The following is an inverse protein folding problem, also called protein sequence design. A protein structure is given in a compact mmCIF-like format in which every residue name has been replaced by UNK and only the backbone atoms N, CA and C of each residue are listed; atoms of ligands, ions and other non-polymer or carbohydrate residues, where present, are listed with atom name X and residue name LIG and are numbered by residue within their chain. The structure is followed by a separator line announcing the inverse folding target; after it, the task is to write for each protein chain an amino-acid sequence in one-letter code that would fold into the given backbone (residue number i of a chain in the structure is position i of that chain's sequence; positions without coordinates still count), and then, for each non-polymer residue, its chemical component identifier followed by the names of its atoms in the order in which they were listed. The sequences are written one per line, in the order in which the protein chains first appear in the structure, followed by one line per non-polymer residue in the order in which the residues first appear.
data_IF_709607309809
#
_entry.id   IF_709607309809
#
_cell.length_a   1.000
_cell.length_b   1.000
_cell.length_c   1.000
_cell.angle_alpha   90.00
_cell.angle_beta   90.00
_cell.angle_gamma   90.00
#
_symmetry.space_group_name_H-M   'P 1'
#
loop_
_entity.id
_entity.type
_entity.pdbx_description
1 polymer ?
#
# COMPACT_ATOMS: atom_id res chain seq x y z
N UNK A 1 6.03 14.44 -7.38
CA UNK A 1 5.65 13.28 -5.99
C UNK A 1 5.22 13.77 -4.99
N UNK A 2 4.28 14.02 -4.31
CA UNK A 2 3.56 14.93 -3.07
C UNK A 2 4.45 13.80 -1.95
N UNK A 3 4.73 14.64 -1.56
CA UNK A 3 5.34 13.54 0.03
C UNK A 3 4.64 12.89 0.72
N UNK A 4 4.67 11.57 1.44
CA UNK A 4 3.36 10.83 1.91
C UNK A 4 3.18 11.63 3.30
N UNK A 5 3.80 12.49 4.04
CA UNK A 5 3.85 13.25 5.14
C UNK A 5 2.54 14.53 4.62
N UNK A 6 2.08 14.89 3.47
CA UNK A 6 1.70 15.63 3.55
C UNK A 6 0.55 15.34 3.13
N UNK A 7 0.24 14.38 2.69
CA UNK A 7 -1.34 13.49 2.20
C UNK A 7 -2.13 13.36 3.60
N UNK A 8 -1.54 13.58 4.97
CA UNK A 8 -2.03 13.48 6.46
C UNK A 8 -1.86 14.52 7.16
N UNK A 9 -1.77 15.35 6.64
CA UNK A 9 -1.25 16.64 7.48
C UNK A 9 -2.15 17.12 8.39
N UNK A 10 -3.51 16.94 8.29
CA UNK A 10 -4.10 17.29 9.80
C UNK A 10 -4.02 15.97 10.86
N UNK A 11 -2.95 15.13 10.35
CA UNK A 11 -2.32 14.15 11.60
C UNK A 11 -1.50 14.87 12.52
N UNK A 12 -1.13 14.99 13.87
CA UNK A 12 0.14 14.98 14.48
C UNK A 12 0.92 14.27 14.15
N UNK A 13 2.20 14.89 13.89
CA UNK A 13 3.29 14.35 13.45
C UNK A 13 3.73 13.07 13.70
N UNK A 14 3.79 12.94 15.45
CA UNK A 14 4.64 11.51 15.82
C UNK A 14 3.56 10.48 15.62
N UNK A 15 2.15 10.69 15.31
CA UNK A 15 1.20 9.56 14.72
C UNK A 15 1.27 9.38 13.39
N UNK A 16 1.34 10.16 12.73
CA UNK A 16 1.79 9.81 11.06
C UNK A 16 2.51 9.41 10.95
N UNK A 17 3.76 9.84 11.36
CA UNK A 17 5.07 9.10 11.54
C UNK A 17 4.88 7.50 11.54
N UNK A 18 4.25 7.08 12.82
CA UNK A 18 4.02 5.76 13.03
C UNK A 18 3.29 5.03 12.19
N UNK A 19 2.40 5.52 12.01
CA UNK A 19 1.03 5.21 10.87
C UNK A 19 1.69 4.69 9.68
N UNK A 20 2.56 5.52 9.28
CA UNK A 20 3.30 5.40 7.85
C UNK A 20 4.63 4.47 8.02
N UNK A 21 5.40 4.36 8.80
CA UNK A 21 6.22 3.41 9.39
C UNK A 21 5.74 1.80 9.57
N UNK A 22 4.75 1.45 10.09
CA UNK A 22 3.72 0.42 10.12
C UNK A 22 3.40 -0.31 9.44
N UNK A 23 2.54 1.37 8.22
CA UNK A 23 2.18 0.81 6.86
C UNK A 23 2.87 -0.22 6.02
N UNK A 24 4.32 0.70 5.59
CA UNK A 24 5.11 0.07 4.71
C UNK A 24 6.00 -1.28 5.60
N UNK A 25 5.80 -1.81 6.83
CA UNK A 25 6.25 -2.74 7.35
C UNK A 25 5.54 -3.89 7.21
N UNK A 26 3.99 -3.67 7.17
CA UNK A 26 2.72 -4.58 6.33
C UNK A 26 3.11 -4.96 5.28
N UNK A 27 3.33 -3.57 4.13
CA UNK A 27 3.71 -3.78 2.80
C UNK A 27 4.54 -4.78 2.37
N UNK A 28 5.79 -4.48 3.10
CA UNK A 28 6.71 -5.31 2.96
C UNK A 28 7.10 -6.45 3.13
N UNK A 29 6.97 -7.21 4.41
CA UNK A 29 6.41 -8.02 5.21
C UNK A 29 5.45 -9.02 4.07
N UNK A 30 4.46 -8.47 3.65
CA UNK A 30 3.89 -9.30 2.81
C UNK A 30 4.18 -9.94 1.65
N UNK A 31 5.27 -8.62 0.96
CA UNK A 31 5.54 -8.38 0.06
C UNK A 31 6.78 -9.78 -0.30
N UNK A 32 7.50 -9.78 0.73
CA UNK A 32 8.72 -10.79 1.15
C UNK A 32 8.49 -12.33 1.27
N UNK A 33 6.61 -12.80 1.78
CA UNK A 33 6.06 -13.59 2.04
C UNK A 33 6.26 -14.20 3.66
N UNK A 34 6.87 -13.15 4.40
CA UNK A 34 6.69 -12.96 5.35
C UNK A 34 5.20 -12.67 6.53
N UNK A 35 4.56 -14.10 6.53
CA UNK A 35 2.96 -13.97 6.54
C UNK A 35 3.25 -13.63 8.83
N UNK A 36 4.02 -13.97 9.62
CA UNK A 36 3.79 -14.07 10.40
C UNK A 36 3.91 -12.37 10.97
N UNK A 37 5.11 -11.73 10.12
CA UNK A 37 5.14 -11.04 10.56
C UNK A 37 3.99 -9.18 9.74
N UNK A 38 3.96 -9.44 8.94
CA UNK A 38 2.80 -8.89 8.22
C UNK A 38 1.53 -9.04 9.17
N UNK A 39 0.90 -9.77 9.38
CA UNK A 39 0.19 -10.18 10.25
C UNK A 39 0.39 -9.54 11.56
N UNK A 40 1.33 -9.55 11.95
CA UNK A 40 1.81 -9.13 13.12
C UNK A 40 1.66 -7.52 13.23
N UNK A 41 2.64 -6.59 12.14
CA UNK A 41 2.25 -5.67 12.06
C UNK A 41 1.05 -5.09 11.54
N UNK A 42 -0.03 -5.93 11.25
CA UNK A 42 -1.16 -5.32 11.13
C UNK A 42 -1.66 -5.23 12.26
N UNK A 43 -1.70 -5.80 12.93
CA UNK A 43 -2.40 -5.80 14.61
C UNK A 43 -2.01 -4.65 15.17
N UNK A 44 -0.50 -4.15 15.05
CA UNK A 44 -0.10 -2.99 15.45
C UNK A 44 -0.21 -1.23 14.67
N UNK A 45 -0.36 -1.53 13.59
CA UNK A 45 -1.07 -0.75 13.17
C UNK A 45 -2.69 -0.43 13.10
N UNK A 46 -3.51 -1.56 13.74
CA UNK A 46 -4.65 -1.29 14.28
C UNK A 46 -5.12 -0.40 15.71
N UNK A 47 -3.57 -0.67 16.53
CA UNK A 47 -3.45 0.55 17.80
C UNK A 47 -2.99 1.33 17.15
N UNK A 48 -2.37 1.57 16.15
CA UNK A 48 -1.87 3.16 15.72
C UNK A 48 -3.36 4.26 15.60
N UNK A 49 -4.03 3.22 14.56
CA UNK A 49 -5.12 3.67 13.91
C UNK A 49 -6.27 3.78 15.37
N UNK A 50 -7.19 3.41 16.27
CA UNK A 50 -7.55 3.43 17.41
C UNK A 50 -7.02 4.71 17.89
N UNK A 51 -5.85 4.57 18.22
CA UNK A 51 -4.88 5.83 19.10
C UNK A 51 -4.87 7.20 18.17
N UNK A 52 -4.98 7.57 16.70
CA UNK A 52 -5.59 8.54 16.35
C UNK A 52 -7.01 8.68 15.85
N UNK A 53 -8.03 7.55 16.17
CA UNK A 53 -9.43 7.91 16.08
C UNK A 53 -9.60 8.12 17.38
N UNK A 54 -9.29 8.08 18.77
CA UNK A 54 -9.60 7.99 20.08
C UNK A 54 -9.28 9.60 20.17
N UNK A 55 -8.13 10.17 19.45
CA UNK A 55 -7.51 10.87 19.68
C UNK A 55 -8.17 12.37 18.57
N UNK A 56 -8.81 11.99 17.84
CA UNK A 56 -9.53 12.86 16.81
C UNK A 56 -10.87 13.05 17.46
N UNK A 57 -11.45 11.67 18.08
CA UNK A 57 -12.86 11.97 18.83
C UNK A 57 -13.12 12.72 20.17
N UNK A 58 -11.94 12.63 20.55
CA UNK A 58 -11.54 13.08 22.39
C UNK A 58 -11.29 14.23 22.01
N UNK A 59 -10.71 15.12 20.64
CA UNK A 59 -9.88 16.74 21.03
C UNK A 59 -8.49 16.18 21.50
N UNK A 60 -7.81 15.09 22.06
CA UNK A 60 -6.78 14.96 22.57
C UNK A 60 -5.89 14.10 22.21
N UNK A 61 -5.01 13.92 21.32
CA UNK A 61 -4.26 12.98 20.57
C UNK A 61 -2.84 12.35 21.81
N UNK A 62 -2.98 11.52 21.87
CA UNK A 62 -1.78 10.86 22.31
C UNK A 62 -0.32 11.38 22.00
N UNK A 63 0.74 11.30 22.61
CA UNK A 63 2.22 11.12 22.31
C UNK A 63 2.99 10.44 20.85
N UNK A 64 2.28 9.13 21.23
CA UNK A 64 2.23 7.59 20.81
C UNK A 64 1.45 6.72 20.59
N UNK A 65 1.20 6.16 19.73
CA UNK A 65 0.43 4.92 19.70
C UNK A 65 0.17 4.22 21.11
N UNK A 66 -0.99 3.94 21.07
CA UNK A 66 -1.24 2.39 22.68
C UNK A 66 -1.88 1.83 22.78
N UNK A 67 -1.72 0.51 22.82
CA UNK A 67 -2.90 -0.61 23.02
C UNK A 67 -4.02 -0.44 23.95
N UNK A 68 -4.94 0.04 23.63
CA UNK A 68 -6.15 -0.26 24.74
C UNK A 68 -5.86 -1.84 25.87
N UNK A 69 -6.63 -2.01 26.92
CA UNK A 69 -6.90 -2.72 27.51
C UNK A 69 -7.56 -3.99 26.91
N UNK A 70 -8.91 -3.45 26.23
CA UNK A 70 -9.77 -4.56 25.81
C UNK A 70 -10.08 -4.15 23.72
N UNK A 71 -8.97 -4.07 23.08
CA UNK A 71 -9.72 -3.59 22.21
C UNK A 71 -10.89 -3.53 21.27
N UNK A 72 -11.59 -4.44 20.78
CA UNK A 72 -12.37 -4.90 20.88
C UNK A 72 -13.86 -3.75 21.14
N UNK A 73 -13.47 -3.92 22.58
CA UNK A 73 -14.35 -2.78 23.06
C UNK A 73 -14.16 -1.20 23.06
N UNK A 74 -13.28 -1.15 23.00
CA UNK A 74 -12.58 0.33 22.64
C UNK A 74 -12.71 0.79 21.23
N UNK A 75 -12.88 -0.20 20.49
CA UNK A 75 -13.38 0.15 18.91
C UNK A 75 -14.98 0.26 19.05
N UNK A 76 -15.77 -0.51 20.21
CA UNK A 76 -17.18 -0.33 19.81
C UNK A 76 -17.24 0.89 20.80
N UNK A 77 -16.57 1.32 21.88
CA UNK A 77 -16.86 2.94 22.37
C UNK A 77 -16.90 4.13 21.41
N UNK A 78 -16.24 4.26 20.21
CA UNK A 78 -16.01 4.82 19.24
C UNK A 78 -17.83 5.17 18.56
N UNK A 79 -18.38 4.09 18.42
CA UNK A 79 -19.89 4.39 17.85
C UNK A 79 -20.64 5.26 18.38
N UNK A 80 -20.48 5.35 19.88
CA UNK A 80 -20.95 6.48 20.64
C UNK A 80 -20.66 7.84 20.21
N UNK A 81 -19.71 8.29 19.32
CA UNK A 81 -19.64 9.62 19.34
C UNK A 81 -20.23 10.18 17.69
N UNK A 82 -21.76 9.77 18.48
CA UNK A 82 -22.70 10.61 17.10
C UNK A 82 -22.07 11.72 16.22
N UNK A 83 -21.58 12.64 17.29
CA UNK A 83 -20.62 13.78 16.23
C UNK A 83 -19.97 13.79 15.31
N UNK A 84 -19.30 12.79 14.62
CA UNK A 84 -18.38 12.13 14.00
C UNK A 84 -19.10 11.65 13.05
N UNK A 85 -18.18 11.06 12.07
CA UNK A 85 -18.86 10.49 10.06
C UNK A 85 -19.23 9.37 10.77
N UNK A 86 -19.78 8.45 9.70
CA UNK A 86 -19.95 6.86 10.47
C UNK A 86 -18.18 5.70 9.66
N UNK A 87 -17.64 6.73 8.76
CA UNK A 87 -16.60 6.10 8.78
C UNK A 87 -15.72 6.07 9.85
N UNK A 88 -15.75 6.98 11.29
CA UNK A 88 -14.56 7.06 11.68
C UNK A 88 -15.07 6.49 13.09
N UNK A 89 -16.45 6.83 13.51
CA UNK A 89 -17.08 5.89 14.49
C UNK A 89 -17.84 4.67 14.24
N UNK A 90 -17.71 4.04 13.19
CA UNK A 90 -18.14 2.63 13.18
C UNK A 90 -17.50 2.23 12.04
N UNK A 91 -17.12 2.55 10.41
CA UNK A 91 -16.74 1.48 9.48
C UNK A 91 -15.19 1.29 10.07
N UNK A 92 -14.15 2.34 10.25
CA UNK A 92 -13.01 1.95 10.27
C UNK A 92 -12.86 1.26 11.78
N UNK A 93 -13.55 1.39 12.81
CA UNK A 93 -13.27 0.34 13.83
C UNK A 93 -13.78 -0.95 13.41
N UNK A 94 -15.05 -1.32 12.98
CA UNK A 94 -15.50 -2.59 12.54
C UNK A 94 -14.07 -3.05 12.16
N UNK A 95 -13.81 -2.99 10.84
CA UNK A 95 -12.77 -3.43 9.95
C UNK A 95 -11.45 -3.85 11.15
N UNK A 96 -10.99 -2.74 12.23
CA UNK A 96 -10.14 -3.18 12.97
C UNK A 96 -10.51 -4.20 13.58
N UNK A 97 -11.58 -4.14 14.29
CA UNK A 97 -12.04 -5.78 14.78
C UNK A 97 -11.62 -6.88 14.37
N UNK A 98 -12.32 -6.79 13.04
CA UNK A 98 -11.87 -7.76 11.80
C UNK A 98 -10.18 -8.42 11.85
N UNK A 99 -9.78 -6.89 11.83
CA UNK A 99 -8.21 -7.29 11.29
C UNK A 99 -7.39 -7.91 12.59
N UNK A 100 -7.43 -7.18 13.89
CA UNK A 100 -7.29 -7.15 15.14
C UNK A 100 -7.26 -8.50 15.84
N UNK A 101 -8.56 -8.95 14.94
CA UNK A 101 -8.93 -11.14 15.92
C UNK A 101 -7.55 -11.61 14.60
N UNK A 102 -7.06 -11.56 13.58
CA UNK A 102 -6.22 -12.59 13.17
C UNK A 102 -5.36 -12.22 13.59
N UNK A 103 -4.77 -11.07 14.30
CA UNK A 103 -3.64 -11.21 14.95
C UNK A 103 -3.65 -11.63 16.45
N UNK A 104 -4.74 -11.94 16.75
CA UNK A 104 -4.95 -12.76 17.96
C UNK A 104 -5.36 -14.22 18.17
N UNK A 105 -6.25 -14.53 16.97
CA UNK A 105 -5.93 -15.78 16.64
C UNK A 105 -5.68 -17.14 15.81
N UNK A 106 -4.85 -16.53 14.99
CA UNK A 106 -3.91 -17.35 14.29
C UNK A 106 -2.35 -17.62 14.57
N UNK A 107 -2.13 -17.18 15.94
CA UNK A 107 -0.70 -17.93 16.47
C UNK A 107 0.04 -16.93 15.79
N UNK A 108 -0.15 -15.63 15.72
CA UNK A 108 0.41 -14.47 15.40
C UNK A 108 0.91 -13.64 16.81
N UNK A 109 0.11 -13.32 17.39
CA UNK A 109 0.13 -12.55 18.23
C UNK A 109 1.05 -13.18 19.80
N UNK A 110 0.43 -14.92 20.08
CA UNK A 110 0.64 -15.52 20.91
C UNK A 110 0.92 -17.31 20.27
N UNK A 111 1.51 -18.03 20.84
CA UNK A 111 1.42 -19.39 20.83
C UNK A 111 0.06 -19.86 20.92
N UNK A 112 -0.81 -20.73 20.07
CA UNK A 112 -1.88 -21.33 20.34
C UNK A 112 -3.13 -21.16 19.39
N UNK A 113 -2.78 -20.42 18.42
CA UNK A 113 -4.14 -20.15 17.74
C UNK A 113 -4.45 -21.42 16.80
N UNK A 114 -5.70 -20.94 15.96
CA UNK A 114 -6.90 -22.15 15.63
C UNK A 114 -5.85 -22.61 14.73
N UNK A 115 -5.09 -21.44 14.02
CA UNK A 115 -4.66 -21.76 12.77
C UNK A 115 -3.17 -21.01 13.10
N UNK A 116 -2.24 -21.40 12.23
CA UNK A 116 -0.59 -20.35 12.11
C UNK A 116 -0.77 -19.39 10.90
N UNK A 117 -0.10 -18.60 10.78
CA UNK A 117 -0.07 -17.43 10.16
C UNK A 117 0.08 -17.82 8.45
N UNK A 118 -0.58 -17.52 7.34
CA UNK A 118 -0.42 -17.92 5.73
C UNK A 118 -0.43 -17.05 4.95
N UNK A 119 -0.67 -17.42 3.86
CA UNK A 119 -0.83 -16.04 3.10
C UNK A 119 -2.13 -15.57 2.66
N UNK A 120 -3.40 -16.41 2.65
CA UNK A 120 -4.82 -15.72 2.93
C UNK A 120 -4.99 -14.88 4.18
N UNK A 121 -4.70 -15.06 5.01
CA UNK A 121 -4.67 -13.76 6.23
C UNK A 121 -3.63 -12.97 5.71
N UNK A 122 -2.82 -12.97 5.49
CA UNK A 122 -1.80 -11.55 5.13
C UNK A 122 -2.40 -11.16 3.67
N UNK A 123 -3.47 -11.80 2.91
CA UNK A 123 -3.63 -11.19 1.73
C UNK A 123 -4.86 -10.34 2.36
N UNK A 124 -5.45 -10.76 3.54
CA UNK A 124 -6.92 -9.77 3.99
C UNK A 124 -6.18 -8.58 4.86
N UNK A 125 -5.33 -9.14 5.79
CA UNK A 125 -4.78 -8.19 6.58
C UNK A 125 -3.66 -6.83 5.36
N UNK A 126 -3.14 -7.34 4.28
CA UNK A 126 -2.69 -6.44 3.52
C UNK A 126 -3.57 -5.20 2.76
N UNK A 127 -4.89 -5.83 2.42
CA UNK A 127 -6.22 -5.12 1.42
C UNK A 127 -7.47 -4.32 2.53
N UNK A 128 -6.88 -5.02 3.91
CA UNK A 128 -7.69 -4.16 5.04
C UNK A 128 -6.70 -2.71 5.60
N UNK A 129 -5.39 -3.16 5.70
CA UNK A 129 -4.68 -1.48 5.71
C UNK A 129 -4.58 -1.11 4.84
N UNK A 130 -4.58 -1.30 3.60
CA UNK A 130 -4.69 -0.52 2.30
C UNK A 130 -6.29 0.50 2.16
N UNK A 131 -7.07 -0.10 2.37
CA UNK A 131 -8.30 0.58 2.54
C UNK A 131 -8.71 1.38 3.89
N UNK A 132 -8.42 0.95 5.14
CA UNK A 132 -7.96 2.09 5.96
C UNK A 132 -7.09 3.22 5.67
N UNK A 133 -5.85 3.08 5.20
CA UNK A 133 -5.14 4.08 4.51
C UNK A 133 -5.88 5.07 3.62
N UNK A 134 -6.47 4.30 2.77
CA UNK A 134 -7.34 5.27 2.28
C UNK A 134 -8.44 5.93 2.62
N UNK A 135 -9.20 5.78 3.76
CA UNK A 135 -9.87 6.36 4.29
C UNK A 135 -9.47 7.41 5.33
N UNK A 136 -7.81 7.08 5.75
CA UNK A 136 -7.64 8.21 6.97
C UNK A 136 -6.89 9.42 5.49
N UNK A 137 -6.69 9.39 5.02
CA UNK A 137 -6.55 10.39 3.83
C UNK A 137 -7.83 10.81 3.52
N UNK A 138 -9.33 10.09 3.08
CA UNK A 138 -10.58 11.18 2.99
C UNK A 138 -10.62 11.94 3.96
N UNK A 139 -10.45 11.18 5.52
CA UNK A 139 -10.56 11.72 6.66
C UNK A 139 -9.42 13.33 6.86
N UNK A 140 -8.56 12.81 6.80
CA UNK A 140 -7.33 14.01 7.06
C UNK A 140 -6.33 14.48 6.59
N UNK A 141 -6.77 13.97 4.82
CA UNK A 141 -6.09 14.99 3.98
C UNK A 141 -5.91 16.77 4.12
N UNK A 142 -4.97 17.44 3.45
CA UNK A 142 -5.00 18.47 3.54
C UNK A 142 -4.37 19.09 2.20
N UNK A 143 -4.38 18.25 1.11
CA UNK A 143 -4.24 18.51 -0.14
C UNK A 143 -5.60 18.55 -0.99
N UNK A 144 -5.70 18.57 -2.37
CA UNK A 144 -6.76 18.88 -2.95
C UNK A 144 -7.55 17.41 -3.11
N UNK A 145 -8.87 17.07 -3.87
CA UNK A 145 -9.56 15.79 -3.96
C UNK A 145 -9.16 15.30 -4.48
N UNK A 146 -8.44 15.66 -5.96
CA UNK A 146 -7.74 15.08 -6.86
C UNK A 146 -6.23 14.47 -6.20
N UNK A 147 -5.54 14.68 -5.20
CA UNK A 147 -4.34 14.77 -5.17
C UNK A 147 -4.80 13.38 -3.92
N UNK A 148 -6.02 13.45 -3.04
CA UNK A 148 -6.20 12.72 -2.31
C UNK A 148 -6.85 11.25 -3.24
N UNK A 149 -7.10 11.39 -4.22
CA UNK A 149 -7.93 10.11 -5.28
C UNK A 149 -6.31 9.57 -5.91
N UNK A 150 -5.76 10.42 -6.29
CA UNK A 150 -4.36 10.16 -6.85
C UNK A 150 -3.48 8.89 -5.53
N UNK A 151 -3.58 10.20 -4.69
CA UNK A 151 -2.82 8.97 -3.14
C UNK A 151 -3.54 7.59 -2.83
N UNK A 152 -4.85 7.53 -2.73
CA UNK A 152 -5.71 6.67 -2.61
C UNK A 152 -5.47 5.36 -3.43
N UNK A 153 -5.63 5.70 -4.53
CA UNK A 153 -5.13 4.65 -6.22
C UNK A 153 -3.81 4.40 -5.81
N UNK A 154 -2.74 5.05 -5.71
CA UNK A 154 -1.13 4.71 -5.46
C UNK A 154 -1.13 3.52 -4.10
N UNK A 155 -1.32 3.98 -2.88
CA UNK A 155 -1.77 3.20 -1.87
C UNK A 155 -2.69 1.91 -2.09
N UNK A 156 -3.90 1.62 -2.74
CA UNK A 156 -4.06 0.05 -3.03
C UNK A 156 -3.56 -0.29 -4.01
N UNK A 157 -2.66 0.26 -5.40
CA UNK A 157 -1.84 -0.20 -6.41
C UNK A 157 -0.76 -1.32 -6.09
N UNK A 158 -0.93 -2.54 -6.00
CA UNK A 158 -0.19 -3.90 -6.76
C UNK A 158 1.07 -3.60 -5.76
N UNK A 159 1.00 -4.32 -4.79
CA UNK A 159 2.36 -5.26 -4.18
C UNK A 159 2.84 -6.68 -5.58
N UNK A 160 3.67 -6.08 -6.19
CA UNK A 160 4.03 -7.16 -7.07
C UNK A 160 5.43 -7.88 -6.85
N UNK A 161 5.33 -9.47 -6.30
CA UNK A 161 6.57 -10.15 -5.82
C UNK A 161 7.71 -9.92 -6.63
N UNK A 162 7.26 -9.65 -7.98
CA UNK A 162 8.47 -9.67 -9.43
C UNK A 162 9.34 -8.28 -8.86
N UNK A 163 8.92 -7.36 -8.19
CA UNK A 163 9.51 -6.11 -8.86
C UNK A 163 9.71 -5.54 -7.10
N UNK A 164 11.28 -6.08 -6.75
CA UNK A 164 12.03 -5.04 -5.82
C UNK A 164 11.94 -3.85 -6.17
N UNK A 165 11.77 -2.57 -4.90
CA UNK A 165 12.03 -1.34 -4.40
C UNK A 165 13.22 -1.01 -3.54
N UNK A 166 14.55 -0.32 -3.99
CA UNK A 166 15.56 -0.45 -2.98
C UNK A 166 16.28 0.79 -3.82
N UNK A 167 16.08 1.58 -2.53
CA UNK A 167 16.95 3.34 -2.53
C UNK A 167 16.36 4.19 -4.12
N UNK A 168 14.91 3.96 -4.56
CA UNK A 168 14.56 4.30 -5.43
C UNK A 168 14.42 3.82 -6.80
N UNK A 169 15.00 2.92 -7.01
CA UNK A 169 15.32 1.90 -8.02
C UNK A 169 14.35 0.49 -7.74
N UNK A 170 13.55 0.66 -9.16
CA UNK A 170 12.85 -0.91 -9.38
C UNK A 170 13.97 -1.79 -9.90
N UNK A 171 13.53 -3.27 -9.23
CA UNK A 171 14.31 -4.44 -10.01
C UNK A 171 13.51 -5.54 -10.04
N UNK A 172 13.67 -5.97 -11.42
CA UNK A 172 13.21 -7.05 -11.43
C UNK A 172 13.61 -8.61 -10.97
N UNK A 173 13.02 -9.42 -10.14
CA UNK A 173 13.56 -10.11 -9.24
C UNK A 173 13.54 -12.27 -10.18
N UNK A 174 13.05 -12.01 -11.12
CA UNK A 174 13.00 -12.94 -12.15
C UNK A 174 13.82 -13.26 -13.12
N UNK A 175 14.78 -13.97 -13.10
CA UNK A 175 15.85 -14.11 -14.04
C UNK A 175 15.52 -14.26 -15.16
N UNK A 176 16.10 -13.60 -16.30
CA UNK A 176 16.05 -13.95 -17.73
C UNK A 176 14.49 -13.80 -18.77
N UNK A 177 13.66 -12.44 -17.84
CA UNK A 177 12.52 -11.69 -18.63
C UNK A 177 13.22 -11.39 -19.59
N UNK A 178 12.43 -11.38 -20.70
CA UNK A 178 12.78 -10.11 -21.97
C UNK A 178 12.56 -8.64 -21.49
N UNK A 179 13.56 -7.91 -22.21
CA UNK A 179 13.62 -6.44 -22.19
C UNK A 179 12.46 -5.79 -22.15
N UNK A 180 11.05 -6.44 -22.46
CA UNK A 180 9.78 -5.84 -22.97
C UNK A 180 8.83 -5.91 -21.98
N UNK A 181 8.82 -7.45 -21.54
CA UNK A 181 7.80 -7.75 -20.85
C UNK A 181 8.30 -7.17 -18.92
N UNK A 182 10.06 -6.88 -18.85
CA UNK A 182 10.91 -6.27 -17.96
C UNK A 182 9.91 -4.76 -17.77
N UNK A 183 10.04 -3.79 -18.84
CA UNK A 183 9.22 -2.75 -19.14
C UNK A 183 7.81 -2.87 -18.76
N UNK A 184 7.00 -3.65 -19.07
CA UNK A 184 5.64 -3.82 -19.14
C UNK A 184 5.25 -3.75 -17.56
N UNK A 185 5.95 -4.74 -16.99
CA UNK A 185 5.77 -5.04 -15.25
C UNK A 185 6.60 -4.05 -14.78
N UNK A 186 7.45 -3.31 -14.94
CA UNK A 186 7.92 -1.60 -14.39
C UNK A 186 6.95 -1.03 -14.43
N UNK A 187 6.67 -0.53 -15.12
CA UNK A 187 5.51 0.27 -15.71
C UNK A 187 3.94 -0.18 -14.73
N UNK A 188 3.78 -1.48 -14.97
CA UNK A 188 2.34 -1.85 -14.18
C UNK A 188 2.27 -1.66 -13.03
N UNK A 189 3.60 -2.01 -12.06
CA UNK A 189 4.13 -1.64 -10.93
C UNK A 189 4.38 -0.20 -10.62
N UNK A 190 3.94 0.95 -11.56
CA UNK A 190 4.10 1.99 -11.17
C UNK A 190 2.96 2.89 -10.90
N UNK A 191 3.06 3.83 -9.97
CA UNK A 191 1.74 4.86 -10.07
C UNK A 191 1.91 6.11 -10.87
N UNK A 192 0.85 5.62 -12.37
CA UNK A 192 0.95 7.31 -13.35
C UNK A 192 2.12 6.77 -14.47
N UNK A 193 2.12 7.66 -15.38
CA UNK A 193 3.30 7.77 -16.43
C UNK A 193 4.59 7.45 -15.60
N UNK A 194 5.18 6.82 -16.66
CA UNK A 194 6.98 6.38 -15.67
C UNK A 194 7.81 7.15 -16.77
N UNK A 195 8.73 7.70 -16.57
CA UNK A 195 9.59 8.40 -17.57
C UNK A 195 10.93 7.54 -17.98
N UNK A 196 11.33 7.42 -19.41
CA UNK A 196 11.89 6.35 -19.93
C UNK A 196 13.59 6.71 -19.37
N UNK A 197 13.83 7.53 -18.58
CA UNK A 197 15.10 7.82 -18.17
C UNK A 197 15.14 6.59 -16.24
N UNK A 198 14.02 6.65 -15.92
CA UNK A 198 13.59 5.85 -15.06
C UNK A 198 13.53 4.62 -14.88
N UNK A 199 13.01 4.44 -16.34
CA UNK A 199 12.93 3.02 -16.86
C UNK A 199 14.36 2.48 -17.46
N UNK A 200 14.96 3.19 -17.81
CA UNK A 200 16.65 3.00 -18.57
C UNK A 200 17.18 2.42 -16.97
N UNK A 201 17.21 3.56 -16.14
CA UNK A 201 18.08 3.18 -15.07
C UNK A 201 17.71 1.79 -13.70
N UNK A 202 16.41 1.42 -14.11
CA UNK A 202 15.42 0.49 -13.18
C UNK A 202 16.06 -0.66 -14.28
N UNK A 203 16.17 -0.89 -15.51
CA UNK A 203 16.53 -1.54 -16.56
C UNK A 203 18.18 -2.05 -16.21
N UNK A 204 19.28 -1.41 -16.30
CA UNK A 204 20.30 -1.21 -16.23
C UNK A 204 20.96 -0.88 -17.91
N UNK A 205 20.07 0.20 -18.64
CA UNK A 205 20.39 0.43 -19.64
C UNK A 205 21.03 1.54 -20.27
N UNK A 206 22.16 1.47 -20.25
CA UNK A 206 23.11 2.16 -20.63
C UNK A 206 22.83 3.61 -21.39
N UNK A 207 22.14 2.65 -22.59
CA UNK A 207 22.19 3.37 -24.12
C UNK A 207 20.83 3.93 -24.06
N UNK A 208 20.24 5.37 -23.84
CA UNK A 208 18.60 5.35 -23.70
C UNK A 208 18.54 5.32 -25.33
N UNK A 209 18.86 5.88 -26.30
CA UNK A 209 18.66 5.65 -27.70
C UNK A 209 17.89 4.51 -27.98
N UNK A 210 18.67 3.30 -27.36
CA UNK A 210 18.38 1.94 -27.44
C UNK A 210 17.13 1.40 -27.20
N UNK A 211 17.33 1.93 -25.78
CA UNK A 211 16.15 1.19 -25.26
C UNK A 211 14.77 2.06 -25.87
N UNK A 212 14.73 3.16 -26.00
CA UNK A 212 13.71 3.89 -27.07
C UNK A 212 12.99 3.20 -28.16
N UNK A 213 14.00 2.49 -28.61
CA UNK A 213 13.35 1.42 -29.56
C UNK A 213 12.43 0.21 -28.66
N UNK A 214 12.79 -0.11 -27.75
CA UNK A 214 12.09 -1.28 -26.96
C UNK A 214 10.61 -0.27 -26.73
N UNK A 215 10.41 0.91 -26.36
CA UNK A 215 8.84 2.10 -25.68
C UNK A 215 8.37 2.10 -27.38
N UNK A 216 9.12 2.85 -28.37
CA UNK A 216 8.72 2.66 -29.51
C UNK A 216 7.46 1.27 -30.18
N UNK A 217 8.53 0.51 -29.98
CA UNK A 217 7.42 -0.88 -30.37
C UNK A 217 6.46 -1.53 -29.75
N UNK A 218 6.97 -1.41 -28.16
CA UNK A 218 5.28 -1.48 -27.32
C UNK A 218 4.67 -0.47 -27.62
N UNK A 219 4.87 0.60 -27.85
CA UNK A 219 3.87 1.38 -28.41
C UNK A 219 2.92 1.54 -29.62
N UNK A 220 3.82 0.87 -30.96
CA UNK A 220 3.36 0.24 -31.73
C UNK A 220 2.13 -0.72 -31.89
N UNK A 221 2.62 -1.82 -30.69
CA UNK A 221 1.78 -2.69 -30.17
C UNK A 221 0.66 -2.72 -29.18
N UNK A 222 0.58 -1.29 -29.00
CA UNK A 222 -0.80 -0.55 -28.37
C UNK A 222 -0.32 -1.03 -26.71
N UNK A 223 0.47 -1.84 -26.70
CA UNK A 223 0.79 -1.86 -25.00
C UNK A 223 1.07 -1.29 -24.19
N UNK A 224 1.70 -0.06 -24.70
CA UNK A 224 2.03 1.25 -24.03
C UNK A 224 1.49 2.49 -24.94
N UNK A 225 1.36 4.01 -23.77
CA UNK A 225 1.19 5.15 -24.51
C UNK A 225 2.79 5.62 -24.25
N UNK A 226 3.65 5.97 -25.20
CA UNK A 226 4.82 6.16 -25.27
C UNK A 226 4.97 7.77 -25.74
N UNK A 227 4.78 9.21 -25.02
CA UNK A 227 4.80 10.31 -26.04
C UNK A 227 5.67 11.14 -24.79
N UNK A 228 6.64 12.08 -25.36
CA UNK A 228 7.16 12.78 -24.59
C UNK A 228 7.80 12.81 -23.51
N UNK A 229 8.85 11.05 -24.14
CA UNK A 229 9.86 10.67 -23.12
C UNK A 229 8.98 10.02 -21.71
N UNK A 230 7.71 10.23 -21.71
CA UNK A 230 7.03 9.35 -20.48
C UNK A 230 6.15 7.92 -21.17
N UNK A 231 6.00 6.83 -20.12
CA UNK A 231 5.03 5.80 -20.83
C UNK A 231 4.38 5.49 -19.92
N UNK A 232 3.06 5.04 -20.69
CA UNK A 232 1.88 4.69 -19.51
C UNK A 232 1.32 3.27 -19.96
N UNK A 233 1.20 2.20 -19.43
CA UNK A 233 0.35 1.20 -19.65
C UNK A 233 -1.02 1.39 -20.37
N UNK A 234 -0.83 0.53 -21.44
CA UNK A 234 -2.19 0.71 -22.28
C UNK A 234 -3.59 -0.85 -21.58
N UNK A 235 -4.63 -0.41 -21.63
CA UNK A 235 -5.51 -1.91 -21.16
C UNK A 235 -4.68 -3.10 -21.59
N UNK A 236 -4.44 -3.00 -22.79
CA UNK A 236 -3.53 -4.50 -23.34
C UNK A 236 -2.59 -4.87 -23.12
N UNK A 237 -1.47 -3.98 -22.53
CA UNK A 237 -0.26 -4.33 -21.68
C UNK A 237 -0.56 -4.46 -20.34
N UNK A 238 -2.05 -3.94 -19.85
CA UNK A 238 -2.34 -4.58 -18.53
C UNK A 238 -2.51 -5.77 -18.55
N UNK A 239 -3.45 -6.18 -19.39
CA UNK A 239 -3.52 -8.26 -19.57
C UNK A 239 -2.39 -8.63 -19.83
N UNK A 240 -1.70 -8.07 -21.04
CA UNK A 240 -0.40 -8.91 -20.88
C UNK A 240 0.10 -9.10 -19.41
N UNK A 241 0.48 -8.27 -18.58
CA UNK A 241 1.15 -8.59 -17.53
C UNK A 241 1.00 -9.41 -16.40
N UNK A 242 -1.01 -8.89 -16.68
CA UNK A 242 -1.67 -9.87 -15.08
C UNK A 242 -1.72 -11.35 -15.26
N UNK A 243 -1.92 -11.46 -17.29
CA UNK A 243 -2.12 -13.17 -17.56
C UNK A 243 -0.79 -13.98 -18.11
N UNK A 244 0.04 -13.44 -17.89
CA UNK A 244 1.44 -13.74 -18.64
C UNK A 244 2.51 -14.14 -18.16
N UNK A 245 2.75 -12.46 -17.39
CA UNK A 245 4.18 -12.23 -16.80
C UNK A 245 3.49 -12.01 -15.10
N UNK A 246 2.76 -12.12 -14.48
CA UNK A 246 2.51 -12.73 -13.00
C UNK A 246 2.25 -13.87 -12.69
N UNK A 247 1.58 -14.77 -13.79
CA UNK A 247 0.99 -15.89 -13.35
C UNK A 247 2.40 -17.29 -13.26
N UNK A 248 2.56 -18.07 -12.33
CA UNK A 248 3.75 -18.87 -11.92
C UNK A 248 3.80 -19.65 -13.13
#
# INVERSE_FOLDING_TARGET
MISRDQTLGHLPAPLRIELLAEYDKVTTNYRESRWEASELNGGRFCEIVYSILEGYTSGSYPKSASKPRNFKRACESLENQSQFSDSVRMTIPRVLVGLYDIRNRRGVGHVGGDVDANQMDAEYVLHAVQWIMAELVRIFHSVSVNEASDTITAIVERTNPLVWEINGKRRILKPGMSLSDSTLLLIYSSTGPVSETDLADWLEQDRLPNYRRVLTRLHSQRMIEYSGGVAVLSPLGTTQVEEHLLTP
#
